data_IF_633117390371
#
_entry.id   IF_633117390371
#
_cell.length_a   1.000
_cell.length_b   1.000
_cell.length_c   1.000
_cell.angle_alpha   90.00
_cell.angle_beta   90.00
_cell.angle_gamma   90.00
#
_symmetry.space_group_name_H-M   'P 1'
#
loop_
_entity.id
_entity.type
_entity.pdbx_description
1 polymer ?
#
# COMPACT_ATOMS: atom_id res chain seq x y z
N UNK A 1 -12.19 -3.30 -7.85
CA UNK A 1 -12.76 -2.95 -6.68
C UNK A 1 -12.62 -1.93 -6.23
N UNK A 2 -11.41 -1.44 -5.94
CA UNK A 2 -11.40 0.02 -5.86
C UNK A 2 -9.85 1.02 -6.69
N UNK A 3 -10.22 2.30 -6.80
CA UNK A 3 -9.40 2.97 -7.33
C UNK A 3 -8.73 3.83 -6.35
N UNK A 4 -7.69 3.73 -5.84
CA UNK A 4 -7.25 4.90 -4.50
C UNK A 4 -6.89 6.62 -5.87
N UNK A 5 -7.22 7.35 -5.53
CA UNK A 5 -6.70 8.81 -6.13
C UNK A 5 -6.56 9.15 -4.70
N UNK A 6 -5.68 9.73 -3.81
CA UNK A 6 -5.34 10.49 -3.23
C UNK A 6 -5.87 12.31 -2.91
N UNK A 7 -6.20 12.91 -1.74
CA UNK A 7 -6.89 13.79 -1.79
C UNK A 7 -5.52 14.77 -0.99
N UNK A 8 -5.43 16.32 -1.85
CA UNK A 8 -3.79 17.01 -0.81
C UNK A 8 -5.03 17.78 -0.29
N UNK A 9 -4.53 18.51 0.90
CA UNK A 9 -5.33 20.18 1.65
C UNK A 9 -5.08 21.28 0.86
N UNK A 10 -5.89 22.14 1.70
CA UNK A 10 -6.04 22.96 0.82
C UNK A 10 -4.88 24.58 0.59
N UNK A 11 -3.87 24.04 1.42
CA UNK A 11 -2.55 24.63 1.34
C UNK A 11 -1.70 23.83 0.19
N UNK A 12 -2.29 22.69 0.11
CA UNK A 12 -1.20 21.83 -1.02
C UNK A 12 0.43 21.86 -0.27
N UNK A 13 0.63 21.66 0.82
CA UNK A 13 1.88 21.73 1.59
C UNK A 13 1.89 20.21 2.16
N UNK A 14 3.15 19.43 1.79
CA UNK A 14 3.63 18.01 1.99
C UNK A 14 2.79 18.19 3.81
N UNK A 15 2.18 16.95 3.95
CA UNK A 15 1.53 16.94 5.56
C UNK A 15 1.28 15.65 5.83
N UNK A 16 1.13 15.08 7.33
CA UNK A 16 1.10 13.78 7.61
C UNK A 16 -0.67 13.04 6.72
N UNK A 17 -0.09 12.17 6.38
CA UNK A 17 -1.18 11.17 5.46
C UNK A 17 -2.25 10.81 6.75
N UNK A 18 -3.46 10.93 6.57
CA UNK A 18 -4.79 10.81 7.11
C UNK A 18 -5.75 10.07 6.58
N UNK A 19 -6.89 9.70 7.26
CA UNK A 19 -8.13 9.27 6.85
C UNK A 19 -8.46 10.64 5.61
N UNK A 20 -8.44 11.80 5.79
CA UNK A 20 -8.83 12.89 4.99
C UNK A 20 -7.80 13.06 3.54
N UNK A 21 -6.83 12.22 3.54
CA UNK A 21 -6.15 12.45 2.77
C UNK A 21 -6.38 11.18 1.62
N UNK A 22 -7.88 10.59 1.78
CA UNK A 22 -8.25 9.52 0.97
C UNK A 22 -9.45 10.03 0.04
N UNK A 23 -9.30 9.64 -1.23
CA UNK A 23 -10.27 10.10 -2.13
C UNK A 23 -11.37 9.48 -1.85
N UNK A 24 -11.85 8.21 -1.75
CA UNK A 24 -12.81 7.03 -1.68
C UNK A 24 -13.64 7.22 -0.61
N UNK A 25 -14.35 7.61 -0.30
CA UNK A 25 -15.54 7.71 1.27
C UNK A 25 -15.90 6.08 1.16
N UNK A 26 -15.53 5.11 0.47
CA UNK A 26 -15.50 3.15 0.92
C UNK A 26 -14.08 2.74 1.51
N UNK A 27 -13.19 3.52 1.73
CA UNK A 27 -11.72 2.95 2.01
C UNK A 27 -12.05 3.55 3.66
N UNK A 28 -10.71 2.64 4.44
CA UNK A 28 -10.42 3.59 5.49
C UNK A 28 -8.86 2.97 5.62
N UNK A 29 -7.80 4.02 5.68
CA UNK A 29 -6.69 4.10 5.31
C UNK A 29 -6.52 3.45 7.19
N UNK A 30 -5.46 2.61 6.97
CA UNK A 30 -4.58 2.26 8.22
C UNK A 30 -2.83 2.46 7.93
N UNK A 31 -2.25 3.24 8.57
CA UNK A 31 -0.39 3.55 8.68
C UNK A 31 0.48 2.53 9.42
N UNK A 32 1.27 1.57 9.52
CA UNK A 32 1.20 0.39 10.22
C UNK A 32 2.81 0.51 10.27
N UNK A 33 3.74 -0.38 11.69
CA UNK A 33 5.00 0.37 11.59
C UNK A 33 4.91 1.47 12.48
N UNK A 34 6.59 0.89 13.38
CA UNK A 34 6.83 1.75 14.32
C UNK A 34 6.67 3.56 14.04
N UNK A 35 6.99 3.79 12.92
CA UNK A 35 7.05 5.00 12.10
C UNK A 35 6.17 5.06 10.82
N UNK A 36 4.90 4.15 10.98
CA UNK A 36 4.07 4.38 10.28
C UNK A 36 3.25 5.66 9.91
N UNK A 37 3.23 6.47 11.20
CA UNK A 37 2.73 7.75 11.31
C UNK A 37 3.43 8.69 10.81
N UNK A 38 4.46 8.74 10.43
CA UNK A 38 5.67 9.76 9.76
C UNK A 38 5.32 9.58 8.25
N UNK A 39 4.58 8.77 7.21
CA UNK A 39 4.19 9.04 6.02
C UNK A 39 3.43 9.76 5.46
N UNK A 40 3.88 10.92 4.75
CA UNK A 40 3.11 11.89 4.10
C UNK A 40 2.39 11.75 3.14
N UNK A 41 1.35 13.08 2.83
CA UNK A 41 0.66 13.03 1.53
C UNK A 41 1.52 14.39 1.03
N UNK A 42 2.10 14.72 0.03
CA UNK A 42 2.04 15.57 -0.97
C UNK A 42 2.06 15.60 -2.36
N UNK A 43 2.59 16.71 -3.49
CA UNK A 43 2.31 17.01 -4.42
C UNK A 43 0.52 17.31 -4.80
N UNK A 44 0.34 17.48 -6.11
CA UNK A 44 -0.83 18.20 -6.60
C UNK A 44 -1.37 17.69 -7.68
N UNK A 45 -3.01 17.77 -7.22
CA UNK A 45 -4.03 17.85 -8.39
C UNK A 45 -3.58 18.04 -9.92
N UNK A 46 -3.74 17.12 -10.49
CA UNK A 46 -3.81 17.46 -12.18
C UNK A 46 -2.10 17.77 -12.85
N UNK A 47 -1.27 17.41 -11.64
CA UNK A 47 0.14 17.91 -12.16
C UNK A 47 0.86 16.32 -12.43
N UNK A 48 0.89 15.35 -13.91
CA UNK A 48 1.75 14.37 -14.00
C UNK A 48 3.16 14.12 -13.63
N UNK A 49 3.84 15.29 -13.40
CA UNK A 49 5.27 15.18 -12.86
C UNK A 49 4.92 15.33 -11.06
N UNK A 50 4.35 15.34 -10.75
CA UNK A 50 3.91 15.81 -9.17
C UNK A 50 2.89 15.13 -8.48
N UNK A 51 2.10 14.64 -9.07
CA UNK A 51 0.51 13.59 -8.87
C UNK A 51 0.36 13.71 -7.32
N UNK A 52 -0.48 13.81 -6.26
CA UNK A 52 -0.71 13.51 -5.02
C UNK A 52 -0.34 12.53 -4.95
N UNK A 53 0.64 11.84 -3.71
CA UNK A 53 1.12 11.04 -3.42
C UNK A 53 1.52 10.29 -2.02
N UNK A 54 1.13 9.18 -1.36
CA UNK A 54 1.92 8.95 -0.44
C UNK A 54 3.67 9.20 -0.43
N UNK A 55 4.24 9.51 0.23
CA UNK A 55 5.70 9.77 0.45
C UNK A 55 6.18 9.57 1.59
N UNK A 56 7.19 8.51 1.85
CA UNK A 56 7.54 7.26 2.73
C UNK A 56 9.24 7.81 3.82
N UNK A 57 9.87 9.56 2.78
CA UNK A 57 10.86 9.86 3.24
C UNK A 57 10.87 10.08 4.64
N UNK A 58 10.88 10.27 5.55
CA UNK A 58 10.38 10.53 6.99
C UNK A 58 9.94 9.24 7.66
N UNK A 59 9.42 8.33 7.43
CA UNK A 59 9.59 7.27 8.14
C UNK A 59 11.39 6.43 8.67
N UNK A 60 11.29 6.50 9.59
CA UNK A 60 13.06 6.10 10.39
C UNK A 60 12.83 4.65 10.43
N UNK A 61 11.84 3.85 10.59
CA UNK A 61 11.57 2.31 10.75
C UNK A 61 10.94 1.97 9.34
N UNK A 62 10.89 0.44 8.95
CA UNK A 62 10.06 0.35 7.83
C UNK A 62 8.42 0.11 8.25
N UNK A 63 7.59 0.92 7.19
CA UNK A 63 6.79 1.33 7.32
C UNK A 63 6.07 1.09 6.05
N UNK A 64 4.64 0.79 6.23
CA UNK A 64 2.96 0.36 5.62
C UNK A 64 2.11 1.18 5.70
N UNK A 65 1.39 1.14 5.00
CA UNK A 65 0.10 1.46 4.84
C UNK A 65 -0.79 0.54 4.22
N UNK A 66 -2.70 0.04 4.47
CA UNK A 66 -3.43 -0.75 3.68
C UNK A 66 -4.63 0.13 3.92
N UNK A 67 -5.16 -0.10 2.62
CA UNK A 67 -6.71 0.05 2.34
C UNK A 67 -7.73 -0.78 2.61
N UNK A 68 -9.06 -0.59 3.41
CA UNK A 68 -9.54 -1.52 3.30
C UNK A 68 -10.91 -1.15 2.92
N UNK A 69 -11.57 -1.75 2.16
CA UNK A 69 -13.07 -1.54 1.31
C UNK A 69 -13.97 -1.57 2.83
N UNK A 70 -14.95 -0.97 3.30
CA UNK A 70 -15.98 -0.84 4.38
C UNK A 70 -17.16 -2.15 4.10
N UNK A 71 -17.70 -2.34 2.82
CA UNK A 71 -18.06 -3.53 2.58
C UNK A 71 -17.74 -4.71 2.18
N UNK A 72 -17.12 -4.55 1.51
CA UNK A 72 -16.08 -5.86 1.28
C UNK A 72 -15.19 -6.01 1.21
N UNK A 73 -15.13 -7.50 1.45
CA UNK A 73 -13.58 -8.30 1.25
C UNK A 73 -13.00 -8.21 -0.47
N UNK A 74 -12.07 -8.50 -0.47
CA UNK A 74 -11.44 -8.46 -1.41
C UNK A 74 -11.28 -10.27 -2.37
N UNK A 75 -11.71 -10.81 -3.06
CA UNK A 75 -11.07 -11.84 -3.46
C UNK A 75 -9.77 -11.71 -4.59
N UNK A 76 -8.83 -12.05 -4.14
CA UNK A 76 -7.64 -12.22 -5.01
C UNK A 76 -7.73 -13.03 -5.66
N UNK A 77 -8.04 -14.03 -5.99
CA UNK A 77 -7.55 -15.26 -6.62
C UNK A 77 -7.89 -15.36 -8.02
N UNK A 78 -7.66 -16.35 -9.06
CA UNK A 78 -7.49 -16.27 -10.23
C UNK A 78 -7.20 -15.16 -10.77
N UNK A 79 -7.65 -14.44 -11.84
CA UNK A 79 -6.86 -12.98 -12.30
C UNK A 79 -7.07 -11.50 -11.96
N UNK A 80 -7.51 -11.70 -10.98
CA UNK A 80 -7.09 -10.25 -9.95
C UNK A 80 -5.63 -9.79 -10.80
N UNK A 81 -5.74 -8.47 -10.41
CA UNK A 81 -4.63 -7.59 -10.74
C UNK A 81 -4.84 -6.31 -10.14
N UNK A 82 -3.78 -6.04 -9.01
CA UNK A 82 -3.19 -4.89 -8.93
C UNK A 82 -2.17 -4.09 -9.11
N UNK A 83 -2.64 -2.39 -9.87
CA UNK A 83 -1.60 -1.95 -10.46
C UNK A 83 -1.72 -0.62 -9.89
N UNK A 84 -0.18 -0.04 -10.04
CA UNK A 84 0.21 0.98 -8.33
C UNK A 84 1.10 2.12 -9.46
N UNK A 85 0.69 3.45 -9.37
CA UNK A 85 1.66 4.69 -9.84
C UNK A 85 2.74 4.92 -8.78
N UNK A 86 4.20 4.89 -8.91
CA UNK A 86 4.92 5.05 -8.51
C UNK A 86 6.20 6.16 -8.41
N UNK A 87 7.13 6.42 -8.00
CA UNK A 87 8.29 7.03 -8.38
C UNK A 87 9.30 6.24 -7.01
N UNK A 88 10.61 6.43 -7.02
CA UNK A 88 11.28 5.64 -6.03
C UNK A 88 12.85 6.06 -6.20
N UNK A 89 13.21 6.34 -4.95
CA UNK A 89 14.67 6.87 -5.09
C UNK A 89 15.31 5.76 -4.03
N UNK A 90 17.07 5.40 -4.24
CA UNK A 90 17.82 4.83 -3.68
C UNK A 90 17.49 3.09 -4.12
N UNK A 91 17.80 2.44 -2.75
CA UNK A 91 17.45 1.10 -3.20
C UNK A 91 16.23 0.73 -2.24
N UNK A 92 15.12 1.45 -2.07
CA UNK A 92 14.00 1.75 -1.63
C UNK A 92 13.15 0.31 -2.99
N UNK A 93 12.39 -0.17 -1.83
CA UNK A 93 11.12 -1.05 -3.15
C UNK A 93 9.78 -1.11 -2.38
N UNK A 94 8.60 -0.64 -2.98
CA UNK A 94 7.26 -1.09 -2.23
C UNK A 94 7.01 -2.80 -2.32
N UNK A 95 6.47 -3.46 -1.45
CA UNK A 95 5.61 -4.54 -1.67
C UNK A 95 4.75 -4.89 -0.92
N UNK A 96 3.59 -5.58 -1.84
CA UNK A 96 2.43 -6.05 -1.53
C UNK A 96 1.81 -6.48 -0.13
N UNK A 97 1.38 -5.72 0.39
CA UNK A 97 1.07 -6.24 2.06
C UNK A 97 -0.75 -7.20 1.65
N UNK A 98 -1.09 -7.96 2.19
CA UNK A 98 -2.63 -8.49 2.56
C UNK A 98 -2.87 -8.69 3.83
N UNK A 99 -3.69 -8.44 4.26
CA UNK A 99 -4.62 -8.73 5.37
C UNK A 99 -5.61 -9.79 5.42
N UNK A 100 -5.45 -11.40 5.60
CA UNK A 100 -6.77 -11.98 5.42
C UNK A 100 -8.24 -11.93 6.51
N UNK A 101 -9.13 -12.14 6.17
CA UNK A 101 -10.48 -12.51 7.02
C UNK A 101 -10.11 -12.87 8.35
N UNK A 102 -8.89 -13.66 8.61
CA UNK A 102 -8.53 -14.17 10.31
C UNK A 102 -7.72 -13.16 10.36
N UNK A 103 -7.36 -12.20 9.58
CA UNK A 103 -6.20 -11.20 10.11
C UNK A 103 -4.71 -11.57 10.04
N UNK A 104 -5.01 -12.73 9.82
CA UNK A 104 -3.30 -13.10 9.34
C UNK A 104 -2.65 -11.87 8.12
N UNK A 105 -1.52 -11.42 8.82
CA UNK A 105 -0.57 -10.58 7.64
C UNK A 105 0.50 -11.13 6.75
N UNK A 106 0.28 -10.77 5.79
CA UNK A 106 0.89 -11.71 4.67
C UNK A 106 1.73 -10.03 4.14
N UNK A 107 2.90 -10.41 3.52
CA UNK A 107 4.14 -9.35 2.44
C UNK A 107 4.48 -10.46 1.42
N UNK A 108 3.90 -10.11 -0.11
CA UNK A 108 4.39 -10.79 -1.27
C UNK A 108 6.32 -10.44 -1.12
N UNK A 109 6.67 -11.59 -2.47
CA UNK A 109 8.12 -11.68 -2.90
C UNK A 109 8.21 -10.50 -4.10
N UNK A 110 6.89 -10.17 -4.38
CA UNK A 110 7.00 -9.19 -5.48
C UNK A 110 7.53 -7.54 -4.29
N UNK A 111 8.37 -7.19 -5.66
CA UNK A 111 9.33 -5.80 -5.16
C UNK A 111 9.33 -4.95 -6.51
N UNK A 112 8.39 -4.21 -6.33
CA UNK A 112 8.30 -2.89 -7.32
C UNK A 112 9.07 -1.72 -6.80
N UNK A 113 9.49 -1.16 -8.10
CA UNK A 113 10.40 -0.11 -7.82
C UNK A 113 11.61 -0.55 -8.40
N UNK A 114 12.32 0.70 -9.11
CA UNK A 114 13.58 0.94 -9.89
C UNK A 114 13.79 2.23 -9.14
N UNK A 115 15.30 2.87 -8.92
CA UNK A 115 15.55 4.36 -8.43
C UNK A 115 15.26 5.05 -10.19
N UNK A 116 14.15 5.75 -9.94
CA UNK A 116 13.45 6.24 -11.40
C UNK A 116 13.61 7.85 -11.68
N UNK A 117 13.80 8.32 -12.63
CA UNK A 117 13.49 9.88 -12.74
C UNK A 117 12.26 10.24 -12.70
N UNK A 118 11.33 9.37 -13.09
CA UNK A 118 9.81 9.20 -13.20
C UNK A 118 8.91 8.54 -12.57
N UNK A 119 7.72 8.92 -12.61
CA UNK A 119 6.86 7.71 -12.40
C UNK A 119 6.86 6.62 -13.33
N UNK A 120 6.27 5.62 -12.64
CA UNK A 120 6.01 4.12 -13.13
C UNK A 120 4.93 3.25 -13.00
N UNK A 121 3.78 3.47 -14.02
CA UNK A 121 3.02 2.46 -13.62
C UNK A 121 3.42 0.93 -13.86
N UNK A 122 3.12 -0.04 -12.64
CA UNK A 122 3.03 -1.10 -12.68
C UNK A 122 1.53 -2.12 -12.45
N UNK A 123 2.12 -3.06 -12.64
CA UNK A 123 1.02 -4.04 -12.44
C UNK A 123 1.12 -5.58 -12.39
N UNK A 124 0.60 -5.86 -11.55
CA UNK A 124 1.01 -7.72 -10.93
C UNK A 124 -0.01 -8.48 -10.42
N UNK A 125 -0.35 -9.84 -10.99
CA UNK A 125 -1.43 -10.65 -10.15
C UNK A 125 -0.86 -11.52 -8.42
N UNK A 126 -1.61 -11.08 -7.92
CA UNK A 126 -1.25 -11.91 -6.63
C UNK A 126 -1.54 -13.44 -6.85
N UNK A 127 -1.71 -13.89 -7.81
CA UNK A 127 -2.09 -15.24 -7.57
C UNK A 127 -0.09 -15.79 -7.87
N UNK A 128 0.37 -15.02 -8.84
CA UNK A 128 1.93 -15.57 -9.17
C UNK A 128 2.68 -15.16 -8.16
N UNK A 129 2.34 -14.01 -6.51
CA UNK A 129 2.93 -13.32 -5.73
C UNK A 129 3.28 -15.22 -4.58
N UNK A 130 4.55 -15.03 -4.23
CA UNK A 130 4.80 -16.22 -3.32
C UNK A 130 5.02 -15.24 -1.82
N UNK A 131 4.20 -15.96 -0.41
CA UNK A 131 3.98 -14.70 0.49
C UNK A 131 4.30 -15.15 2.09
N UNK A 132 4.93 -14.34 2.19
CA UNK A 132 5.33 -15.16 3.70
C UNK A 132 4.36 -14.37 4.58
N UNK A 133 4.43 -14.19 6.32
CA UNK A 133 3.88 -13.85 7.30
C UNK A 133 4.74 -12.33 7.48
N UNK A 134 3.90 -11.44 7.91
CA UNK A 134 4.50 -10.37 8.25
C UNK A 134 3.96 -9.82 9.77
N UNK A 135 4.85 -9.22 10.74
CA UNK A 135 4.77 -8.58 11.79
C UNK A 135 4.17 -6.98 11.25
N UNK A 136 3.34 -6.69 11.65
CA UNK A 136 2.53 -5.51 10.50
C UNK A 136 3.26 -4.20 11.95
N UNK A 137 2.86 -4.91 13.16
CA UNK A 137 3.49 -3.90 14.02
C UNK A 137 4.76 -3.41 14.01
N UNK A 138 6.04 -4.10 13.30
CA UNK A 138 7.23 -3.72 12.99
C UNK A 138 7.58 -3.45 11.69
N UNK A 139 6.33 -4.10 10.82
CA UNK A 139 6.58 -4.28 9.08
C UNK A 139 7.95 -4.72 8.79
N UNK A 140 7.95 -6.29 9.62
CA UNK A 140 9.21 -7.39 9.52
C UNK A 140 8.49 -8.92 9.13
N UNK A 141 9.34 -9.12 8.19
CA UNK A 141 9.05 -10.70 7.86
C UNK A 141 8.75 -11.78 8.83
N UNK A 142 8.41 -12.74 9.02
CA UNK A 142 8.32 -13.63 10.14
C UNK A 142 7.96 -15.13 9.39
N UNK A 143 9.17 -16.01 9.91
CA UNK A 143 9.09 -17.44 9.45
C UNK A 143 9.41 -17.43 8.17
N UNK A 144 8.62 -18.73 7.13
CA UNK A 144 9.18 -19.14 5.51
C UNK A 144 8.43 -18.93 4.79
N UNK A 145 8.69 -18.92 3.64
CA UNK A 145 7.26 -19.02 2.60
C UNK A 145 6.95 -19.18 2.88
N UNK A 146 5.24 -19.07 2.72
CA UNK A 146 4.21 -20.11 2.61
C UNK A 146 3.77 -20.74 1.57
N UNK A 147 3.74 -22.40 1.78
CA UNK A 147 3.35 -23.05 0.75
C UNK A 147 2.13 -22.92 -0.31
N UNK A 148 0.71 -22.35 0.43
CA UNK A 148 -0.17 -22.16 0.13
C UNK A 148 -0.90 -21.12 1.17
N UNK A 149 -1.77 -19.97 0.29
CA UNK A 149 -2.43 -19.35 0.83
C UNK A 149 -3.64 -18.74 0.32
N UNK A 150 -4.65 -18.41 1.35
CA UNK A 150 -6.21 -18.79 0.56
C UNK A 150 -6.77 -17.21 0.49
N UNK A 151 -6.59 -16.42 -0.56
CA UNK A 151 -6.65 -15.32 -1.03
C UNK A 151 -7.91 -15.20 -1.20
N UNK A 152 -8.98 -15.65 -1.52
CA UNK A 152 -10.21 -15.56 -1.29
C UNK A 152 -11.10 -14.73 -0.45
N UNK A 153 -10.81 -13.99 -0.03
CA UNK A 153 -11.18 -13.03 1.81
C UNK A 153 -9.91 -12.81 1.82
N UNK A 154 -9.71 -11.53 1.39
CA UNK A 154 -8.73 -10.23 1.66
C UNK A 154 -9.84 -8.86 2.50
N UNK A 155 -8.92 -8.60 4.04
CA UNK A 155 -9.09 -7.79 4.50
C UNK A 155 -8.74 -6.12 3.64
N UNK A 156 -7.46 -6.21 3.99
CA UNK A 156 -6.78 -5.21 3.31
C UNK A 156 -5.72 -5.59 2.56
N UNK A 157 -5.19 -4.54 1.50
CA UNK A 157 -4.48 -4.08 0.97
C UNK A 157 -3.98 -2.68 1.06
N UNK A 158 -2.24 -3.02 0.51
CA UNK A 158 -1.36 -2.02 0.49
C UNK A 158 -0.13 -2.37 0.17
N UNK A 159 0.68 -1.60 1.04
CA UNK A 159 2.55 -1.61 0.70
C UNK A 159 3.12 -1.59 1.57
N UNK A 160 4.09 -2.16 2.01
CA UNK A 160 5.13 -1.77 3.20
C UNK A 160 6.75 -1.18 2.16
N UNK A 161 7.32 -0.53 2.82
CA UNK A 161 8.28 -0.32 2.24
C UNK A 161 9.61 -0.75 3.96
N UNK A 162 10.43 -1.66 2.97
CA UNK A 162 11.05 -2.35 4.40
C UNK A 162 12.38 -1.45 4.51
N UNK A 163 12.57 -0.48 4.51
CA UNK A 163 13.75 0.44 3.93
C UNK A 163 13.13 1.32 4.68
N UNK A 164 13.87 2.43 6.06
CA UNK A 164 14.10 3.21 6.40
C UNK A 164 14.27 4.55 5.36
N UNK A 165 13.53 5.06 5.53
CA UNK A 165 13.87 6.46 4.64
C UNK A 165 14.84 7.40 5.01
N UNK A 166 15.39 8.18 4.09
CA UNK A 166 16.52 8.83 3.96
C UNK A 166 16.31 10.38 4.67
N UNK A 167 15.13 10.81 5.17
CA UNK A 167 14.45 11.94 4.96
C UNK A 167 14.26 13.06 3.67
N UNK A 168 14.60 14.30 3.62
CA UNK A 168 14.32 14.79 2.60
C UNK A 168 15.53 14.84 1.89
N UNK A 169 15.57 14.84 0.23
CA UNK A 169 16.65 14.66 -0.72
C UNK A 169 16.82 12.52 -0.96
N UNK A 170 17.76 13.34 -2.08
CA UNK A 170 17.72 11.48 -3.08
C UNK A 170 18.20 10.44 -2.04
N UNK A 171 18.35 10.25 -0.73
CA UNK A 171 18.87 9.75 -0.19
C UNK A 171 17.87 8.22 -0.10
N UNK A 172 17.12 7.97 -0.07
CA UNK A 172 15.56 6.76 -0.79
C UNK A 172 14.56 7.27 0.07
N UNK A 173 13.12 6.86 -0.18
CA UNK A 173 11.87 7.09 -0.07
C UNK A 173 11.38 6.20 -1.46
N UNK A 174 9.84 5.91 -0.68
CA UNK A 174 8.84 5.23 -2.17
C UNK A 174 7.73 6.57 -2.17
N UNK A 175 7.49 6.93 -3.49
CA UNK A 175 6.40 7.34 -3.42
C UNK A 175 4.99 6.93 -4.47
N UNK A 176 3.62 6.53 -3.80
CA UNK A 176 2.84 5.95 -4.48
C UNK A 176 1.80 6.50 -4.83
N UNK A 177 1.51 7.52 -5.31
CA UNK A 177 0.37 8.06 -6.48
C UNK A 177 -0.84 7.36 -6.24
N UNK A 178 -1.00 6.29 -6.90
CA UNK A 178 -2.49 5.79 -6.82
C UNK A 178 -1.84 4.09 -6.52
N UNK A 179 -2.96 3.58 -6.01
CA UNK A 179 -3.42 2.30 -5.86
C UNK A 179 -4.66 2.00 -6.34
N UNK A 180 -4.64 0.75 -7.62
CA UNK A 180 -5.67 -0.17 -7.80
C UNK A 180 -6.14 -1.33 -7.83
N UNK A 181 -7.12 -1.96 -7.44
CA UNK A 181 -7.49 -2.97 -7.48
C UNK A 181 -8.43 -3.70 -7.54
N UNK A 182 -8.47 -4.55 -8.99
CA UNK A 182 -9.11 -5.17 -10.07
C UNK A 182 -9.41 -6.33 -9.30
N UNK A 183 -10.20 -6.93 -8.59
CA UNK A 183 -10.68 -8.33 -7.98
C UNK A 183 -12.47 -8.37 -7.59
N UNK A 184 -12.88 -9.78 -7.21
CA UNK A 184 -14.47 -9.69 -6.97
C UNK A 184 -14.41 -9.37 -5.89
N UNK A 185 -15.30 -8.58 -5.66
CA UNK A 185 -16.05 -8.20 -4.50
C UNK A 185 -16.81 -9.48 -3.91
N UNK A 186 -16.44 -9.74 -2.42
CA UNK A 186 -16.99 -10.82 -1.27
C UNK A 186 -17.52 -9.81 -0.44
N UNK A 187 -18.93 -9.49 0.16
CA UNK A 187 -19.59 -8.95 0.98
C UNK A 187 -18.90 -9.83 2.25
N UNK A 188 -18.29 -8.74 3.29
CA UNK A 188 -18.31 -8.96 4.53
C UNK A 188 -19.97 -9.24 4.87
N UNK A 189 -19.84 -10.40 4.97
CA UNK A 189 -21.14 -10.86 6.18
C UNK A 189 -21.38 -10.26 7.30
N UNK A 190 -22.86 -9.56 7.59
CA UNK A 190 -22.70 -9.03 8.22
C UNK A 190 -22.80 -9.52 9.49
N UNK A 191 -21.67 -9.57 10.52
CA UNK A 191 -22.15 -10.04 12.03
C UNK A 191 -23.19 -10.21 12.19
N UNK A 192 -23.87 -11.38 12.62
CA UNK A 192 -25.48 -11.27 13.42
C UNK A 192 -25.51 -10.42 14.51
N UNK A 193 -25.90 -9.62 14.34
CA UNK A 193 -25.74 -8.69 16.00
C UNK A 193 -26.20 -9.77 17.08
#
# INVERSE_FOLDING_TARGET
MFKEEWKQNEKGDEHAATQDSVGSPNLVLTLYGATGKDLQITGKAGDENNPIHIWSGNCTSPCALALRDKINFADLTGLARIRWNTKISGFHRIRPIVKLADGTWLIGDRADGSSTRDWIVSEFTPADVRWMKLDIARVVTTGNLLEKVDLSKVDEIGFADLMPGSGHGPGGWVDVAQIEVYARAVLRSSASQ
#
